data_IF_461548309328
#
_entry.id   IF_461548309328
#
_cell.length_a   1.000
_cell.length_b   1.000
_cell.length_c   1.000
_cell.angle_alpha   90.00
_cell.angle_beta   90.00
_cell.angle_gamma   90.00
#
_symmetry.space_group_name_H-M   'P 1'
#
loop_
_entity.id
_entity.type
_entity.pdbx_description
1 polymer ?
#
# COMPACT_ATOMS: atom_id res chain seq x y z
N UNK A 1 1.06 9.63 -27.97
CA UNK A 1 2.09 8.67 -27.65
C UNK A 1 1.30 7.79 -26.94
N UNK A 2 1.77 6.47 -27.36
CA UNK A 2 1.00 5.05 -26.59
C UNK A 2 0.90 5.44 -25.42
N UNK A 3 -0.12 5.39 -24.57
CA UNK A 3 -0.31 5.41 -23.17
C UNK A 3 -0.16 4.12 -22.49
N UNK A 4 0.06 3.31 -23.33
CA UNK A 4 0.79 1.87 -22.72
C UNK A 4 2.08 1.36 -22.75
N UNK A 5 2.37 0.81 -22.15
CA UNK A 5 3.66 0.39 -21.60
C UNK A 5 3.69 -0.91 -22.43
N UNK A 6 5.05 -0.72 -23.61
CA UNK A 6 5.28 -1.95 -23.70
C UNK A 6 5.41 -3.26 -23.06
N UNK A 7 5.71 -4.64 -23.15
CA UNK A 7 6.45 -5.42 -22.75
C UNK A 7 7.56 -5.43 -22.72
N UNK A 8 8.16 -5.00 -23.52
CA UNK A 8 10.09 -4.56 -22.79
C UNK A 8 10.23 -3.89 -21.86
N UNK A 9 9.08 -2.17 -22.14
CA UNK A 9 9.53 -1.62 -21.04
C UNK A 9 8.73 -2.02 -19.98
N UNK A 10 8.26 -2.85 -19.90
CA UNK A 10 7.68 -3.77 -18.49
C UNK A 10 8.43 -4.45 -17.83
N UNK A 11 9.33 -5.26 -19.07
CA UNK A 11 10.21 -5.87 -18.32
C UNK A 11 11.31 -5.46 -17.63
N UNK A 12 11.84 -4.44 -18.02
CA UNK A 12 12.40 -3.56 -18.24
C UNK A 12 12.12 -3.07 -15.99
N UNK A 13 11.20 -2.70 -16.47
CA UNK A 13 10.64 -1.88 -15.29
C UNK A 13 10.80 -3.01 -14.20
N UNK A 14 9.72 -4.27 -14.54
CA UNK A 14 10.34 -5.04 -13.20
C UNK A 14 11.45 -5.58 -12.99
N UNK A 15 12.83 -5.77 -13.90
CA UNK A 15 13.70 -6.19 -13.48
C UNK A 15 14.52 -5.54 -12.62
N UNK A 16 14.26 -3.82 -12.99
CA UNK A 16 15.18 -2.64 -12.23
C UNK A 16 14.31 -2.67 -11.06
N UNK A 17 13.11 -2.54 -10.88
CA UNK A 17 12.58 -2.80 -9.34
C UNK A 17 13.19 -3.73 -8.55
N UNK A 18 12.67 -5.16 -9.23
CA UNK A 18 13.38 -6.61 -8.44
C UNK A 18 15.04 -6.01 -8.13
N UNK A 19 15.82 -5.70 -9.12
CA UNK A 19 17.08 -5.78 -8.57
C UNK A 19 17.37 -4.62 -7.49
N UNK A 20 16.81 -2.99 -7.35
CA UNK A 20 16.83 -2.44 -6.11
C UNK A 20 16.72 -3.19 -4.92
N UNK A 21 16.21 -4.62 -5.19
CA UNK A 21 15.81 -5.30 -3.34
C UNK A 21 17.39 -6.25 -3.55
N UNK A 22 17.25 -6.13 -2.28
CA UNK A 22 18.64 -7.36 -2.01
C UNK A 22 19.04 -7.77 -0.58
N UNK A 23 18.48 -9.20 -0.31
CA UNK A 23 18.71 -9.90 1.16
C UNK A 23 19.55 -8.95 1.86
N UNK A 24 20.57 -8.85 1.48
CA UNK A 24 21.68 -8.58 2.29
C UNK A 24 21.41 -6.63 2.64
N UNK A 25 21.12 -6.32 1.65
CA UNK A 25 20.72 -4.33 2.00
C UNK A 25 19.59 -4.43 3.05
N UNK A 26 18.45 -5.38 3.14
CA UNK A 26 17.24 -5.39 3.66
C UNK A 26 17.74 -5.66 5.06
N UNK A 27 18.57 -6.75 5.18
CA UNK A 27 19.20 -7.21 6.28
C UNK A 27 20.15 -5.87 7.44
N UNK A 28 20.78 -5.36 6.70
CA UNK A 28 21.60 -4.11 6.82
C UNK A 28 21.07 -2.72 7.25
N UNK A 29 19.90 -2.63 6.71
CA UNK A 29 19.44 -1.50 6.97
C UNK A 29 18.20 -1.82 8.32
N UNK A 30 17.74 -3.26 8.30
CA UNK A 30 17.12 -3.61 9.30
C UNK A 30 17.22 -2.88 10.95
N UNK A 31 18.80 -3.12 11.22
CA UNK A 31 19.29 -2.95 12.08
C UNK A 31 19.98 -1.26 12.77
N UNK A 32 20.03 -0.77 11.40
CA UNK A 32 19.79 0.66 11.63
C UNK A 32 18.81 1.50 12.07
N UNK A 33 17.49 0.98 11.37
CA UNK A 33 16.26 1.26 11.57
C UNK A 33 15.75 1.48 13.26
N UNK A 34 16.38 0.02 13.77
CA UNK A 34 15.88 -0.74 14.97
C UNK A 34 16.62 0.34 16.42
N UNK A 35 17.72 0.94 15.98
CA UNK A 35 18.91 2.00 16.47
C UNK A 35 17.88 3.47 16.08
N UNK A 36 17.75 3.82 15.62
CA UNK A 36 16.91 5.40 14.90
C UNK A 36 15.90 4.93 15.86
N UNK A 37 14.84 4.36 15.67
CA UNK A 37 13.74 4.02 16.37
C UNK A 37 13.80 4.61 18.33
N UNK A 38 15.17 4.28 18.26
CA UNK A 38 15.11 4.54 19.80
C UNK A 38 15.56 6.00 19.98
N UNK A 39 15.61 6.66 18.85
CA UNK A 39 16.14 8.10 19.09
C UNK A 39 14.95 9.06 19.18
N UNK A 40 14.95 9.91 19.96
CA UNK A 40 13.73 11.25 20.08
C UNK A 40 12.78 11.44 18.84
N UNK A 41 11.87 11.65 17.91
CA UNK A 41 11.43 11.91 17.05
C UNK A 41 11.32 13.07 16.74
N UNK A 42 11.96 14.38 17.23
CA UNK A 42 12.50 15.61 16.44
C UNK A 42 14.06 14.96 15.74
N UNK A 43 15.13 14.43 16.64
CA UNK A 43 15.81 13.89 15.37
C UNK A 43 16.24 12.67 14.44
N UNK A 44 15.11 11.98 14.49
CA UNK A 44 14.62 10.87 13.75
C UNK A 44 14.25 12.32 12.46
N UNK A 45 13.28 12.65 12.66
CA UNK A 45 12.78 13.54 11.61
C UNK A 45 14.29 14.70 10.83
N UNK A 46 14.72 15.04 11.75
CA UNK A 46 15.77 16.02 11.12
C UNK A 46 16.58 14.69 10.12
N UNK A 47 16.88 13.49 10.24
CA UNK A 47 17.91 12.74 10.39
C UNK A 47 16.97 12.30 8.90
N UNK A 48 16.24 11.86 8.64
CA UNK A 48 15.13 11.87 7.52
C UNK A 48 15.34 13.30 6.53
N UNK A 49 14.48 14.74 6.89
CA UNK A 49 14.75 15.71 6.27
C UNK A 49 16.25 15.70 5.12
N UNK A 50 17.42 15.87 6.24
CA UNK A 50 18.63 15.97 5.55
C UNK A 50 19.18 14.84 4.78
N UNK A 51 18.61 13.35 4.63
CA UNK A 51 18.80 12.58 3.88
C UNK A 51 17.70 12.50 2.34
N UNK A 52 16.76 13.35 2.64
CA UNK A 52 15.90 13.44 1.64
C UNK A 52 16.64 14.54 0.73
N UNK A 53 17.69 15.34 1.45
CA UNK A 53 18.09 16.39 0.53
C UNK A 53 19.44 15.94 -0.45
N UNK A 54 19.48 14.81 -0.57
CA UNK A 54 20.61 14.23 -0.97
C UNK A 54 20.74 12.76 -2.08
N UNK A 55 19.64 12.52 -2.60
CA UNK A 55 19.13 12.13 -4.11
C UNK A 55 20.19 10.32 -4.19
N UNK A 56 19.11 9.05 -3.39
CA UNK A 56 18.90 8.15 -4.70
C UNK A 56 17.51 8.29 -4.60
N UNK A 57 16.79 8.64 -5.43
CA UNK A 57 14.91 9.34 -5.73
C UNK A 57 14.21 8.73 -5.48
N UNK A 58 14.42 6.90 -5.80
CA UNK A 58 13.51 5.89 -5.65
C UNK A 58 14.30 4.63 -5.57
N UNK A 59 13.25 3.90 -3.98
CA UNK A 59 13.12 3.03 -4.31
C UNK A 59 12.33 1.70 -4.11
N UNK A 60 12.27 0.57 -4.63
CA UNK A 60 11.32 -0.45 -5.26
C UNK A 60 10.35 -0.98 -3.77
N UNK A 61 9.12 -1.00 -4.40
CA UNK A 61 8.43 -1.88 -2.82
C UNK A 61 7.56 -2.76 -3.97
N UNK A 62 7.86 -4.03 -3.62
CA UNK A 62 7.18 -4.95 -4.78
C UNK A 62 5.83 -5.93 -3.70
N UNK A 63 4.65 -5.78 -3.54
CA UNK A 63 3.63 -6.10 -3.19
C UNK A 63 3.88 -7.79 -3.81
N UNK A 64 4.07 -8.55 -3.21
CA UNK A 64 3.86 -9.94 -3.60
C UNK A 64 2.24 -10.66 -4.07
N UNK A 65 2.48 -11.65 -4.67
CA UNK A 65 1.53 -12.08 -5.26
C UNK A 65 0.44 -12.49 -3.68
N UNK A 66 -0.80 -12.78 -4.12
CA UNK A 66 -2.20 -13.17 -3.19
C UNK A 66 -2.22 -12.14 -1.97
N UNK A 67 -1.99 -10.99 -2.73
CA UNK A 67 -2.27 -9.30 -2.12
C UNK A 67 -3.86 -9.50 -1.55
N UNK A 68 -4.40 -9.62 -0.41
CA UNK A 68 -5.07 -9.79 -0.07
C UNK A 68 -6.08 -8.32 0.38
N UNK A 69 -7.53 -7.87 0.02
CA UNK A 69 -8.36 -6.90 0.56
C UNK A 69 -9.63 -7.08 0.56
N UNK A 70 -10.20 -6.51 1.66
CA UNK A 70 -11.43 -7.00 2.33
C UNK A 70 -12.15 -5.53 2.23
N UNK A 71 -12.98 -5.27 1.33
CA UNK A 71 -13.90 -3.83 2.03
C UNK A 71 -15.14 -3.76 2.82
N UNK A 72 -15.22 -2.93 3.38
CA UNK A 72 -16.21 -2.47 4.40
C UNK A 72 -16.79 -1.96 4.56
N UNK A 73 -18.79 -1.39 4.59
CA UNK A 73 -19.09 0.01 4.42
C UNK A 73 -18.85 0.77 5.76
N UNK A 74 -18.55 2.27 5.31
CA UNK A 74 -19.03 2.81 6.56
C UNK A 74 -20.26 2.82 6.81
N UNK A 75 -20.20 2.85 8.55
CA UNK A 75 -22.03 2.91 9.24
C UNK A 75 -21.55 4.32 10.14
N UNK A 76 -20.21 4.82 10.42
CA UNK A 76 -20.47 6.32 11.39
C UNK A 76 -19.42 6.73 10.31
N UNK A 77 -20.04 7.83 9.51
CA UNK A 77 -19.33 8.66 8.66
C UNK A 77 -18.13 9.55 9.60
N UNK A 78 -18.96 10.30 10.30
CA UNK A 78 -18.12 11.29 10.96
C UNK A 78 -17.09 10.64 12.43
N UNK A 79 -17.14 9.25 12.68
CA UNK A 79 -15.70 8.63 12.83
C UNK A 79 -14.81 8.40 11.90
N UNK A 80 -15.07 8.06 10.56
CA UNK A 80 -14.12 7.90 9.70
C UNK A 80 -13.92 9.28 8.96
N UNK A 81 -14.43 10.15 9.11
CA UNK A 81 -14.38 11.74 8.85
C UNK A 81 -13.03 12.05 9.84
N UNK A 82 -12.66 11.59 11.00
CA UNK A 82 -12.10 12.34 11.96
C UNK A 82 -10.79 11.84 11.59
N UNK A 83 -10.55 10.46 11.19
CA UNK A 83 -9.43 10.00 10.85
C UNK A 83 -8.29 10.45 9.59
N UNK A 84 -9.60 11.11 8.75
CA UNK A 84 -8.39 12.22 7.71
C UNK A 84 -8.17 13.37 8.21
N UNK A 85 -6.65 13.61 7.33
CA UNK A 85 -6.04 14.81 7.62
C UNK A 85 -7.18 15.97 6.82
N UNK A 86 -7.19 16.92 7.67
CA UNK A 86 -7.74 18.04 6.84
C UNK A 86 -7.36 18.53 5.00
N UNK A 87 -8.66 18.96 4.71
CA UNK A 87 -8.26 18.87 3.48
C UNK A 87 -8.93 17.38 2.32
N UNK A 88 -9.72 17.05 3.23
CA UNK A 88 -9.84 15.56 2.55
C UNK A 88 -11.71 15.80 3.08
N UNK A 89 -12.03 14.90 2.02
CA UNK A 89 -13.80 14.52 2.22
C UNK A 89 -13.86 12.94 1.40
N UNK A 90 -14.86 11.57 2.40
CA UNK A 90 -15.26 10.69 1.95
C UNK A 90 -15.80 10.88 0.81
N UNK A 91 -15.89 10.29 -0.32
CA UNK A 91 -16.24 10.07 -1.45
C UNK A 91 -16.56 8.17 -1.08
N UNK A 92 -18.19 8.11 -2.19
CA UNK A 92 -18.28 6.46 -2.23
C UNK A 92 -17.06 6.13 -3.41
N UNK A 93 -16.69 4.67 -3.42
CA UNK A 93 -15.80 4.26 -4.04
C UNK A 93 -16.13 2.58 -4.06
N UNK A 94 -15.90 1.99 -5.33
CA UNK A 94 -15.87 0.47 -5.33
C UNK A 94 -14.69 -0.15 -5.78
N UNK A 95 -14.01 -1.69 -4.98
CA UNK A 95 -13.43 -2.71 -5.57
C UNK A 95 -13.16 -2.94 -7.05
N UNK A 96 -14.53 -2.89 -7.38
CA UNK A 96 -14.49 -3.29 -9.15
C UNK A 96 -15.47 -2.57 -9.67
N UNK A 97 -15.19 -2.47 -11.19
CA UNK A 97 -16.11 -1.13 -11.99
C UNK A 97 -16.85 -1.40 -12.62
N UNK A 98 -17.73 -3.05 -12.04
CA UNK A 98 -18.81 -2.99 -12.15
C UNK A 98 -19.75 -2.51 -11.38
N UNK A 99 -19.67 -2.72 -9.98
CA UNK A 99 -19.94 -2.47 -8.46
C UNK A 99 -20.56 -1.12 -8.29
N UNK A 100 -21.82 -0.86 -7.45
CA UNK A 100 -22.39 0.46 -6.94
C UNK A 100 -21.01 1.04 -6.00
N UNK A 101 -20.87 1.93 -5.77
CA UNK A 101 -19.88 2.92 -5.08
C UNK A 101 -20.57 2.93 -4.05
N UNK A 102 -19.43 3.08 -2.89
CA UNK A 102 -20.05 3.16 -1.40
C UNK A 102 -18.88 3.55 -0.31
N UNK A 103 -19.51 4.41 0.80
CA UNK A 103 -18.37 5.32 1.40
C UNK A 103 -17.61 3.40 1.83
N UNK A 104 -16.64 3.31 2.12
CA UNK A 104 -15.91 1.74 2.75
C UNK A 104 -14.65 2.62 3.38
N UNK A 105 -13.88 1.29 4.04
CA UNK A 105 -12.90 1.35 4.54
C UNK A 105 -12.08 -0.39 3.84
N UNK A 106 -10.74 -0.06 3.70
CA UNK A 106 -10.35 -0.85 2.91
C UNK A 106 -9.22 -1.65 3.95
N UNK A 107 -9.61 -2.87 4.18
CA UNK A 107 -8.60 -3.53 4.71
C UNK A 107 -7.08 -4.48 3.90
N UNK A 108 -6.20 -4.13 3.72
CA UNK A 108 -5.24 -4.72 3.00
C UNK A 108 -4.30 -5.48 3.61
N UNK A 109 -4.31 -6.69 3.16
CA UNK A 109 -2.91 -7.70 3.93
C UNK A 109 -2.18 -8.03 3.14
N UNK A 110 -0.94 -8.08 2.88
CA UNK A 110 -0.16 -8.64 2.19
C UNK A 110 1.39 -8.82 2.51
N UNK A 111 2.40 -9.67 1.53
CA UNK A 111 4.03 -9.49 1.80
C UNK A 111 4.33 -8.58 0.99
N UNK A 112 5.07 -7.60 1.73
CA UNK A 112 5.48 -6.81 0.84
C UNK A 112 7.48 -7.02 1.06
N UNK A 113 8.36 -6.47 -0.05
CA UNK A 113 9.63 -6.98 -0.69
C UNK A 113 9.98 -5.30 -0.70
N UNK A 114 10.67 -4.44 -0.22
CA UNK A 114 11.28 -2.90 -0.41
C UNK A 114 12.66 -3.29 -0.24
N UNK A 115 13.32 -2.24 -1.06
CA UNK A 115 15.31 -2.32 -0.57
C UNK A 115 14.75 -1.77 1.02
N UNK A 116 14.63 -1.10 1.48
CA UNK A 116 14.98 -1.17 3.38
C UNK A 116 14.05 -2.16 4.06
N UNK A 117 12.64 -2.61 3.39
CA UNK A 117 12.71 -3.80 4.71
C UNK A 117 11.35 -4.89 4.09
N UNK A 118 11.30 -5.79 4.24
CA UNK A 118 10.89 -6.87 4.00
C UNK A 118 9.70 -7.94 5.07
N UNK A 119 8.46 -8.38 4.87
CA UNK A 119 7.89 -8.65 6.06
C UNK A 119 6.56 -8.60 5.05
N UNK A 120 5.23 -8.76 6.38
CA UNK A 120 3.72 -8.98 6.10
C UNK A 120 3.25 -7.12 6.58
N UNK A 121 2.13 -7.10 6.19
CA UNK A 121 1.79 -5.59 6.26
C UNK A 121 0.42 -5.76 6.38
N UNK A 122 -0.23 -5.59 7.16
CA UNK A 122 -2.31 -5.60 6.90
C UNK A 122 -2.54 -3.80 7.50
N UNK A 123 -2.80 -3.06 6.22
CA UNK A 123 -3.09 -1.45 6.21
C UNK A 123 -4.45 -1.40 6.31
N UNK A 124 -5.21 -0.27 7.20
CA UNK A 124 -6.34 -0.26 7.46
C UNK A 124 -6.53 1.63 6.48
N UNK A 125 -7.17 1.31 5.41
CA UNK A 125 -7.15 2.48 4.66
C UNK A 125 -8.85 3.63 4.82
N UNK A 126 -9.21 4.42 4.60
CA UNK A 126 -10.24 5.21 4.40
C UNK A 126 -10.25 5.75 3.22
N UNK A 127 -11.05 5.41 2.28
CA UNK A 127 -10.51 6.25 0.98
C UNK A 127 -11.10 7.51 0.52
N UNK A 128 -10.83 8.49 0.57
CA UNK A 128 -11.36 10.35 0.56
C UNK A 128 -10.76 10.38 -0.61
N UNK A 129 -11.51 11.89 -1.06
CA UNK A 129 -11.23 12.52 -2.55
C UNK A 129 -9.97 14.07 -1.57
N UNK A 130 -9.09 14.19 -1.94
CA UNK A 130 -8.41 15.05 -1.43
C UNK A 130 -9.26 16.26 -2.28
N UNK A 131 -9.06 17.41 -1.57
CA UNK A 131 -10.27 18.57 -2.07
C UNK A 131 -9.33 19.78 -2.81
N UNK A 132 -7.94 19.41 -2.60
CA UNK A 132 -6.93 20.00 -3.42
C UNK A 132 -6.51 19.82 -4.56
N UNK A 133 -6.62 18.65 -4.74
CA UNK A 133 -5.95 18.03 -5.77
C UNK A 133 -7.31 17.49 -7.01
N UNK A 134 -8.61 16.99 -6.35
CA UNK A 134 -9.16 16.33 -6.61
C UNK A 134 -9.34 14.55 -6.85
N UNK A 135 -7.89 13.85 -6.74
CA UNK A 135 -7.21 12.69 -6.63
C UNK A 135 -8.11 11.65 -5.23
N UNK A 136 -8.61 10.63 -5.89
CA UNK A 136 -9.22 10.02 -5.01
C UNK A 136 -7.70 9.45 -4.25
N UNK A 137 -7.64 9.25 -3.36
CA UNK A 137 -6.47 8.68 -2.28
C UNK A 137 -6.76 7.76 -1.14
N UNK A 138 -5.63 6.65 -1.09
CA UNK A 138 -5.80 6.17 -0.10
C UNK A 138 -5.16 6.14 1.03
N UNK A 139 -5.74 6.89 2.60
CA UNK A 139 -5.46 7.20 3.75
C UNK A 139 -5.42 5.53 4.34
N UNK A 140 -4.32 5.58 4.93
CA UNK A 140 -3.30 4.74 5.70
C UNK A 140 -3.95 5.32 7.18
N UNK A 141 -4.78 4.72 8.24
CA UNK A 141 -5.56 5.19 9.27
C UNK A 141 -4.90 4.42 10.02
N UNK A 142 -4.57 3.45 10.27
CA UNK A 142 -3.80 2.21 11.22
C UNK A 142 -3.08 0.72 9.96
N UNK A 143 -1.87 0.20 10.64
CA UNK A 143 -1.55 -0.59 10.60
C UNK A 143 -0.89 -1.48 11.57
N UNK A 144 -0.29 -2.59 11.18
CA UNK A 144 0.66 -3.71 11.77
C UNK A 144 1.65 -4.51 10.65
N UNK A 145 2.44 -4.49 11.51
CA UNK A 145 3.52 -5.34 10.21
C UNK A 145 4.74 -6.06 11.11
N UNK A 146 5.38 -7.33 11.05
CA UNK A 146 6.30 -7.96 11.20
C UNK A 146 7.87 -7.25 11.00
N UNK A 147 7.79 -6.11 10.32
CA UNK A 147 8.94 -5.29 9.85
C UNK A 147 9.38 -3.77 10.17
N UNK A 148 10.43 -3.26 10.04
CA UNK A 148 10.16 -2.17 10.35
C UNK A 148 9.31 -0.93 9.76
N UNK A 149 9.34 -0.11 9.91
CA UNK A 149 8.23 1.08 9.94
C UNK A 149 8.85 2.35 9.90
N UNK A 150 8.14 3.59 8.76
CA UNK A 150 8.47 4.89 9.22
C UNK A 150 7.11 5.19 8.62
N UNK A 151 6.61 6.00 9.41
CA UNK A 151 4.91 6.87 9.43
C UNK A 151 5.51 8.06 9.91
N UNK A 152 4.79 9.46 9.23
CA UNK A 152 5.02 10.61 9.73
C UNK A 152 5.11 10.77 11.07
N UNK A 153 3.98 10.32 11.72
CA UNK A 153 2.91 10.46 13.01
C UNK A 153 3.92 9.99 14.29
N UNK A 154 4.52 8.40 13.92
CA UNK A 154 5.07 7.99 14.83
C UNK A 154 6.67 7.89 14.28
N UNK A 155 7.18 8.03 13.10
CA UNK A 155 9.04 7.72 13.21
C UNK A 155 9.20 6.70 12.95
N UNK A 156 10.53 5.97 12.77
CA UNK A 156 10.85 4.56 13.04
C UNK A 156 10.34 3.96 13.81
N UNK A 157 9.53 2.43 13.52
CA UNK A 157 8.97 1.76 14.49
C UNK A 157 9.61 0.36 13.78
N UNK A 158 9.99 -0.11 14.94
CA UNK A 158 10.65 -2.17 14.99
C UNK A 158 8.73 -2.91 14.51
N UNK A 159 9.10 -3.99 14.14
CA UNK A 159 7.88 -4.72 14.11
C UNK A 159 6.33 -4.67 15.20
N UNK A 160 5.47 -4.64 14.94
CA UNK A 160 4.37 -4.16 15.96
C UNK A 160 3.35 -5.25 16.18
N UNK A 161 3.92 -6.58 15.55
CA UNK A 161 3.38 -7.81 15.71
C UNK A 161 3.81 -8.83 16.54
N UNK A 162 3.00 -9.63 17.03
CA UNK A 162 3.59 -11.07 17.93
C UNK A 162 3.50 -12.09 16.65
N UNK A 163 2.15 -11.85 16.23
CA UNK A 163 2.14 -12.67 14.49
C UNK A 163 1.96 -12.20 13.21
N UNK A 164 1.98 -12.63 12.37
CA UNK A 164 2.10 -12.06 11.06
C UNK A 164 2.23 -13.21 10.00
N UNK A 165 1.18 -13.93 9.57
CA UNK A 165 0.84 -14.39 8.89
C UNK A 165 -0.44 -14.40 7.75
N UNK A 166 0.69 -14.10 6.34
CA UNK A 166 -0.09 -13.85 5.44
C UNK A 166 0.45 -14.62 4.40
N UNK A 167 -0.36 -15.64 3.82
CA UNK A 167 0.35 -17.34 3.02
C UNK A 167 -0.55 -17.80 2.66
N UNK A 168 -0.44 -18.22 1.75
CA UNK A 168 -1.44 -19.51 0.79
C UNK A 168 -1.30 -21.32 1.30
N UNK A 169 -2.29 -21.54 1.25
CA UNK A 169 -2.07 -23.54 1.22
C UNK A 169 -2.17 -23.85 0.06
N UNK A 170 -1.74 -25.12 0.13
CA UNK A 170 -2.08 -25.51 -0.80
C UNK A 170 -3.05 -26.39 -1.55
N UNK A 171 -4.34 -25.76 -1.21
CA UNK A 171 -5.49 -26.07 -1.47
C UNK A 171 -5.98 -24.50 -2.44
N UNK A 172 -4.78 -23.20 -2.33
CA UNK A 172 -4.91 -22.53 -3.05
C UNK A 172 -5.88 -21.16 -1.64
N UNK A 173 -6.36 -21.40 -0.85
CA UNK A 173 -6.67 -20.46 0.25
C UNK A 173 -5.50 -19.69 0.55
N UNK A 174 -5.96 -18.31 0.60
CA UNK A 174 -5.49 -16.82 1.20
C UNK A 174 -5.51 -17.25 3.08
N UNK A 175 -4.34 -17.40 3.60
CA UNK A 175 -4.61 -17.19 5.17
C UNK A 175 -3.88 -16.12 5.88
N UNK A 176 -4.62 -15.19 6.35
CA UNK A 176 -4.18 -14.09 7.12
C UNK A 176 -4.29 -14.30 8.29
N UNK A 177 -3.52 -13.86 9.00
CA UNK A 177 -3.95 -14.59 10.97
C UNK A 177 -2.18 -13.63 11.35
N UNK A 178 -3.01 -11.87 11.77
CA UNK A 178 -2.12 -10.98 12.30
C UNK A 178 -2.48 -10.39 13.48
N UNK A 179 -2.11 -10.46 14.90
CA UNK A 179 -2.33 -10.03 16.17
C UNK A 179 -0.90 -8.83 16.30
N UNK A 180 -1.40 -7.59 16.28
CA UNK A 180 -0.52 -6.85 17.40
C UNK A 180 0.10 -7.20 18.27
N UNK A 181 1.40 -6.65 18.88
CA UNK A 181 2.01 -7.09 19.99
C UNK A 181 1.21 -5.76 21.32
N UNK A 182 1.15 -4.53 20.56
CA UNK A 182 1.19 -3.45 21.32
C UNK A 182 -0.11 -2.70 21.42
N UNK A 183 -1.18 -3.29 20.48
CA UNK A 183 -2.34 -2.73 20.29
C UNK A 183 -3.66 -3.87 20.20
N UNK A 184 -4.78 -3.95 20.33
CA UNK A 184 -5.62 -4.30 20.33
C UNK A 184 -6.47 -5.13 18.70
N UNK A 185 -4.97 -4.64 17.83
CA UNK A 185 -5.39 -5.08 16.51
C UNK A 185 -5.08 -6.29 16.40
N UNK A 186 -5.74 -7.17 15.36
CA UNK A 186 -5.68 -8.38 14.75
C UNK A 186 -6.96 -8.92 14.02
N UNK A 187 -6.53 -9.37 12.80
CA UNK A 187 -7.40 -10.28 11.67
C UNK A 187 -7.12 -11.49 11.43
N UNK A 188 -7.71 -12.56 11.44
CA UNK A 188 -7.97 -13.72 11.33
C UNK A 188 -8.93 -13.68 9.96
N UNK A 189 -8.88 -14.31 9.11
CA UNK A 189 -9.35 -14.31 7.89
C UNK A 189 -8.56 -15.34 6.28
N UNK A 190 -9.56 -16.43 6.30
CA UNK A 190 -9.13 -17.16 5.11
C UNK A 190 -10.19 -17.19 3.76
N UNK A 191 -9.78 -17.16 2.31
CA UNK A 191 -10.40 -16.77 1.53
C UNK A 191 -10.19 -17.96 -0.10
N UNK A 192 -10.70 -18.68 -0.73
CA UNK A 192 -10.31 -19.53 -1.31
C UNK A 192 -9.86 -18.91 -3.23
N UNK A 193 -8.76 -18.94 -2.84
CA UNK A 193 -8.31 -18.32 -4.67
C UNK A 193 -8.85 -18.90 -5.61
N UNK A 194 -9.06 -19.86 -5.81
CA UNK A 194 -9.85 -20.88 -6.61
C UNK A 194 -11.56 -20.42 -7.18
N UNK A 195 -11.97 -20.12 -6.10
CA UNK A 195 -13.36 -19.72 -6.05
C UNK A 195 -13.23 -18.29 -6.82
N UNK A 196 -12.42 -17.60 -6.88
CA UNK A 196 -12.49 -16.22 -7.24
C UNK A 196 -12.04 -15.79 -9.38
N UNK A 197 -12.75 -15.10 -9.51
CA UNK A 197 -12.74 -15.00 -10.90
C UNK A 197 -12.23 -13.96 -11.27
N UNK A 198 -11.45 -13.42 -12.32
CA UNK A 198 -10.87 -12.07 -12.93
C UNK A 198 -11.53 -11.20 -13.00
N UNK A 199 -11.91 -9.85 -12.70
CA UNK A 199 -12.92 -8.43 -12.67
C UNK A 199 -11.67 -7.47 -12.96
N UNK A 200 -12.80 -6.72 -13.95
CA UNK A 200 -11.83 -5.44 -13.93
C UNK A 200 -12.46 -4.86 -12.47
N UNK A 201 -10.87 -3.63 -12.44
CA UNK A 201 -10.82 -3.07 -10.92
C UNK A 201 -11.54 -1.54 -11.41
N UNK A 202 -11.92 -0.98 -10.25
CA UNK A 202 -12.32 0.34 -10.55
C UNK A 202 -11.07 1.22 -10.20
N UNK A 203 -10.96 2.16 -11.89
CA UNK A 203 -9.45 2.62 -11.91
C UNK A 203 -9.52 3.64 -11.42
N UNK A 204 -10.30 4.93 -11.27
CA UNK A 204 -10.09 6.03 -9.82
C UNK A 204 -9.61 4.69 -8.74
N UNK A 205 -10.63 3.93 -7.76
CA UNK A 205 -10.04 3.43 -6.79
C UNK A 205 -8.75 2.99 -7.04
N UNK A 206 -8.00 2.36 -7.81
CA UNK A 206 -6.77 1.75 -7.92
C UNK A 206 -5.88 2.33 -8.51
N UNK A 207 -6.28 2.98 -9.31
CA UNK A 207 -4.97 3.69 -10.52
C UNK A 207 -4.76 5.07 -9.72
N UNK A 208 -5.57 5.80 -9.39
CA UNK A 208 -5.74 7.52 -8.67
C UNK A 208 -5.32 6.89 -7.51
N UNK A 209 -6.07 6.36 -6.63
CA UNK A 209 -4.98 5.96 -5.38
C UNK A 209 -4.16 5.48 -5.21
N UNK A 210 -3.16 4.77 -6.18
CA UNK A 210 -1.92 4.19 -5.91
C UNK A 210 -0.92 5.98 -6.76
N UNK A 211 -1.71 7.22 -7.09
CA UNK A 211 -1.06 8.27 -7.33
C UNK A 211 -1.25 9.06 -6.24
N UNK A 212 -2.05 8.69 -5.02
CA UNK A 212 -2.00 9.58 -4.01
C UNK A 212 -2.37 9.11 -2.60
N UNK A 213 -1.34 8.28 -2.07
CA UNK A 213 -1.15 8.20 -0.67
C UNK A 213 -0.90 8.73 0.69
N UNK A 214 -2.14 8.80 1.71
CA UNK A 214 -1.38 9.64 3.04
C UNK A 214 -1.82 9.08 4.43
N UNK A 215 -1.25 9.63 4.89
CA UNK A 215 -1.26 9.02 6.39
C UNK A 215 -2.06 9.69 7.31
N UNK A 216 -3.43 8.97 8.14
CA UNK A 216 -4.44 9.69 8.74
C UNK A 216 -4.60 8.97 10.44
N UNK A 217 -5.39 9.45 11.00
CA UNK A 217 -5.80 8.68 11.89
C UNK A 217 -4.47 9.24 13.09
N UNK A 218 -3.89 7.96 13.81
CA UNK A 218 -2.74 8.56 14.74
C UNK A 218 -1.56 8.19 13.92
N UNK A 219 -1.35 8.12 12.81
CA UNK A 219 -0.11 7.85 11.69
C UNK A 219 -0.09 9.41 10.88
N UNK A 220 -1.53 10.36 11.43
CA UNK A 220 -1.30 11.64 10.44
C UNK A 220 0.30 12.55 11.25
N UNK A 221 0.31 13.42 10.40
CA UNK A 221 0.83 14.57 11.03
C UNK A 221 0.74 15.82 10.26
N UNK A 222 1.42 17.05 11.03
CA UNK A 222 0.42 18.51 10.01
C UNK A 222 1.57 18.58 9.06
N UNK A 223 2.90 18.04 8.63
CA UNK A 223 3.62 18.52 8.15
C UNK A 223 3.62 16.77 6.99
N UNK A 224 2.72 16.37 7.15
CA UNK A 224 2.69 15.13 6.04
C UNK A 224 2.22 15.90 4.77
N UNK A 225 2.77 14.85 3.29
CA UNK A 225 2.09 15.23 2.37
C UNK A 225 1.72 13.97 1.75
N UNK A 226 0.62 14.31 0.83
CA UNK A 226 0.43 12.70 0.04
C UNK A 226 1.63 12.34 -1.02
N UNK A 227 1.84 10.95 -1.19
CA UNK A 227 2.85 11.18 -1.92
C UNK A 227 2.30 9.52 -3.24
N UNK A 228 2.79 9.42 -4.04
CA UNK A 228 2.44 8.47 -5.20
C UNK A 228 3.61 7.70 -5.77
N UNK A 229 2.96 6.43 -6.13
CA UNK A 229 3.81 5.33 -6.62
C UNK A 229 4.01 5.07 -7.61
N UNK A 230 5.27 5.18 -8.55
CA UNK A 230 5.06 4.88 -9.61
C UNK A 230 5.32 3.41 -10.54
N UNK A 231 4.21 3.01 -11.04
CA UNK A 231 3.97 1.90 -11.47
C UNK A 231 3.17 1.44 -13.00
N UNK A 232 2.80 -0.17 -13.38
CA UNK A 232 2.05 0.13 -14.66
C UNK A 232 1.05 0.13 -14.36
N UNK A 233 -0.08 0.78 -14.72
CA UNK A 233 -1.22 0.91 -14.79
C UNK A 233 -2.25 -0.06 -15.16
N UNK A 234 -1.50 -1.22 -16.05
CA UNK A 234 -1.77 -2.65 -16.06
C UNK A 234 -2.00 -3.71 -15.34
N UNK A 235 -1.18 -3.41 -14.03
CA UNK A 235 -1.25 -4.27 -12.62
C UNK A 235 -2.43 -4.01 -11.87
N UNK A 236 -3.21 -2.85 -12.16
CA UNK A 236 -4.14 -2.68 -11.82
C UNK A 236 -5.72 -2.24 -12.45
N UNK A 237 -5.45 -3.26 -13.35
CA UNK A 237 -6.35 -3.52 -14.58
C UNK A 237 -7.55 -4.46 -14.18
N UNK A 238 -7.23 -5.53 -13.32
CA UNK A 238 -7.70 -6.08 -13.07
C UNK A 238 -7.28 -7.03 -11.83
N UNK A 239 -8.46 -7.97 -10.87
CA UNK A 239 -7.91 -8.56 -9.44
C UNK A 239 -8.82 -9.96 -9.68
N UNK A 240 -8.48 -10.73 -9.03
CA UNK A 240 -9.95 -11.67 -8.77
C UNK A 240 -10.81 -11.54 -7.61
N UNK A 241 -11.73 -11.51 -7.60
CA UNK A 241 -13.27 -11.20 -7.10
C UNK A 241 -13.46 -12.59 -6.71
N UNK A 242 -13.59 -12.43 -5.41
CA UNK A 242 -13.44 -13.68 -4.44
C UNK A 242 -14.90 -13.61 -4.36
N UNK A 243 -16.00 -14.27 -4.46
CA UNK A 243 -17.29 -14.64 -3.55
C UNK A 243 -17.22 -14.54 -1.98
N UNK A 244 -18.11 -13.47 -1.16
CA UNK A 244 -18.36 -13.51 0.10
C UNK A 244 -18.19 -15.11 0.69
N UNK A 245 -19.11 -16.14 0.15
CA UNK A 245 -19.62 -17.02 0.67
C UNK A 245 -18.02 -17.87 0.46
N UNK A 246 -16.81 -17.72 0.23
CA UNK A 246 -15.23 -18.21 0.40
C UNK A 246 -14.41 -17.43 0.93
N UNK A 247 -15.17 -16.64 1.34
CA UNK A 247 -13.91 -15.61 2.27
C UNK A 247 -14.57 -15.75 3.79
N UNK A 248 -13.97 -16.40 4.90
CA UNK A 248 -14.52 -16.11 6.07
C UNK A 248 -13.43 -15.03 6.92
N UNK A 249 -14.61 -14.34 7.53
CA UNK A 249 -13.30 -13.76 8.55
C UNK A 249 -13.92 -14.05 9.76
N UNK A 250 -13.04 -14.38 11.07
CA UNK A 250 -13.32 -14.65 12.04
C UNK A 250 -13.17 -13.84 12.98
N UNK A 251 -11.79 -12.75 13.00
CA UNK A 251 -11.75 -11.64 14.03
C UNK A 251 -10.88 -10.35 12.47
N UNK A 252 -11.47 -9.53 12.66
CA UNK A 252 -11.37 -8.26 12.20
C UNK A 252 -11.23 -7.00 13.37
N UNK A 253 -10.80 -6.11 13.86
CA UNK A 253 -10.40 -5.67 15.12
C UNK A 253 -10.17 -3.95 14.41
N UNK A 254 -9.74 -4.13 13.26
CA UNK A 254 -9.52 -3.02 13.00
C UNK A 254 -10.40 -1.90 12.13
N UNK A 255 -10.61 -0.71 12.59
CA UNK A 255 -11.71 0.07 12.59
C UNK A 255 -13.22 -0.18 13.27
N UNK A 256 -13.24 -0.75 14.49
CA UNK A 256 -14.31 -1.81 14.83
C UNK A 256 -14.74 -0.87 15.83
N UNK A 257 -16.39 -0.48 15.03
CA UNK A 257 -17.17 0.72 15.95
C UNK A 257 -17.76 1.74 14.93
N UNK A 258 -17.16 2.04 13.46
CA UNK A 258 -17.00 2.61 12.70
C UNK A 258 -17.56 2.34 11.54
N UNK A 259 -17.13 1.08 10.94
CA UNK A 259 -17.44 0.31 9.96
C UNK A 259 -18.37 -0.96 10.01
N UNK A 260 -18.84 -1.76 8.98
CA UNK A 260 -19.70 -2.95 8.99
C UNK A 260 -18.69 -4.10 9.82
N UNK A 261 -19.10 -5.20 10.73
CA UNK A 261 -18.65 -6.39 10.70
C UNK A 261 -18.38 -7.35 9.60
N UNK A 262 -19.26 -7.18 7.99
CA UNK A 262 -18.66 -8.16 7.58
C UNK A 262 -18.10 -7.76 6.27
N UNK A 263 -17.24 -7.92 5.39
CA UNK A 263 -17.09 -7.40 4.45
C UNK A 263 -17.89 -7.47 2.92
N UNK A 264 -18.68 -6.27 2.39
CA UNK A 264 -19.03 -6.66 1.23
C UNK A 264 -18.59 -6.59 -0.04
N UNK A 265 -17.35 -6.44 -0.36
CA UNK A 265 -15.88 -6.77 -1.49
C UNK A 265 -15.09 -7.30 -1.46
N UNK A 266 -14.44 -8.56 -1.62
CA UNK A 266 -13.14 -9.23 -1.40
C UNK A 266 -11.98 -8.92 -2.92
N UNK A 267 -11.06 -8.91 -2.76
CA UNK A 267 -10.55 -8.95 -3.98
C UNK A 267 -8.91 -9.76 -3.32
N UNK A 268 -8.39 -10.36 -4.67
CA UNK A 268 -7.24 -10.68 -4.65
C UNK A 268 -6.51 -11.09 -5.71
N UNK A 269 -4.95 -10.14 -5.62
CA UNK A 269 -3.87 -10.00 -6.54
C UNK A 269 -3.42 -11.16 -6.65
N UNK A 270 -3.44 -12.18 -7.90
CA UNK A 270 -2.55 -14.04 -7.97
C UNK A 270 -1.48 -13.69 -8.26
N UNK A 271 -1.01 -12.19 -8.33
CA UNK A 271 0.31 -11.65 -9.03
C UNK A 271 0.97 -10.80 -8.30
N UNK A 272 2.45 -10.41 -8.02
CA UNK A 272 3.08 -9.46 -7.34
C UNK A 272 3.20 -8.29 -8.24
N UNK A 273 2.74 -6.88 -7.71
CA UNK A 273 2.61 -5.85 -8.00
C UNK A 273 3.87 -4.89 -7.95
N UNK A 274 4.44 -4.13 -8.97
CA UNK A 274 5.61 -3.75 -8.92
C UNK A 274 5.85 -1.97 -8.60
N UNK A 275 6.07 -1.60 -7.58
CA UNK A 275 6.11 0.09 -7.55
C UNK A 275 8.10 0.60 -7.35
N UNK A 276 7.46 1.80 -7.87
CA UNK A 276 8.67 2.44 -6.96
C UNK A 276 7.97 3.71 -6.66
N UNK A 277 8.70 3.79 -5.20
CA UNK A 277 8.20 5.32 -4.24
C UNK A 277 9.30 5.77 -3.56
N UNK A 278 9.04 7.19 -3.45
CA UNK A 278 10.11 7.99 -2.76
C UNK A 278 10.63 7.12 -1.14
N UNK A 279 11.83 7.43 -1.08
CA UNK A 279 12.47 6.75 0.29
C UNK A 279 11.81 7.22 1.83
N UNK A 280 11.05 8.60 1.43
CA UNK A 280 10.57 9.10 2.54
C UNK A 280 9.33 9.68 1.57
N UNK A 281 8.14 9.54 2.22
CA UNK A 281 6.73 10.23 1.46
C UNK A 281 7.01 11.65 1.34
N UNK A 282 6.95 11.81 -0.11
CA UNK A 282 6.98 13.32 -0.28
C UNK A 282 5.55 13.39 -1.54
N UNK A 283 5.11 15.08 -1.91
CA UNK A 283 4.71 15.06 -3.02
C UNK A 283 4.95 14.96 -4.72
N UNK A 284 4.24 14.03 -5.17
CA UNK A 284 5.02 13.62 -6.84
C UNK A 284 4.09 14.24 -7.42
N UNK A 285 4.79 14.60 -8.54
CA UNK A 285 3.68 15.53 -9.63
C UNK A 285 2.89 14.79 -10.78
N UNK A 286 2.64 13.31 -10.11
CA UNK A 286 1.70 12.50 -11.26
C UNK A 286 0.28 12.53 -10.85
N UNK A 287 -0.41 12.60 -11.75
CA UNK A 287 -1.42 12.83 -10.84
C UNK A 287 -2.62 11.87 -12.15
N UNK A 288 -2.47 11.53 -13.36
CA UNK A 288 -2.69 11.08 -14.24
C UNK A 288 -1.83 9.40 -14.67
N UNK A 289 -2.98 8.12 -15.18
CA UNK A 289 -2.16 7.36 -15.94
C UNK A 289 -1.25 7.48 -17.43
N UNK A 290 -1.22 8.91 -17.63
CA UNK A 290 -0.16 9.12 -18.75
C UNK A 290 1.20 9.18 -18.09
N UNK A 291 1.16 10.35 -17.01
CA UNK A 291 2.23 10.80 -16.33
C UNK A 291 2.85 9.39 -15.81
N UNK A 292 2.18 8.29 -15.22
CA UNK A 292 2.46 7.07 -14.09
C UNK A 292 3.55 6.65 -15.60
N UNK A 293 2.99 6.52 -16.83
CA UNK A 293 3.58 5.78 -17.99
C UNK A 293 4.68 6.83 -18.78
N UNK A 294 4.83 7.80 -17.85
CA UNK A 294 5.85 8.57 -18.70
C UNK A 294 7.16 8.31 -17.59
N UNK A 295 6.63 8.48 -16.16
CA UNK A 295 7.55 8.19 -15.23
C UNK A 295 8.23 6.38 -15.24
N UNK A 296 7.05 5.39 -15.73
CA UNK A 296 7.95 4.25 -15.92
C UNK A 296 9.11 4.30 -17.06
N UNK A 297 8.81 5.22 -18.15
CA UNK A 297 9.60 5.25 -19.18
C UNK A 297 10.80 5.47 -18.71
N UNK A 298 10.81 6.50 -18.19
CA UNK A 298 11.73 8.01 -17.20
C UNK A 298 12.52 6.50 -16.80
N UNK A 299 12.30 5.85 -15.48
CA UNK A 299 12.86 5.09 -15.07
C UNK A 299 13.72 3.72 -15.70
N UNK A 300 12.87 3.55 -16.43
CA UNK A 300 13.44 2.35 -17.64
C UNK A 300 15.07 2.74 -18.22
N UNK A 301 14.60 4.20 -18.81
CA UNK A 301 15.78 5.00 -19.15
C UNK A 301 17.04 5.13 -18.32
N UNK A 302 16.51 5.87 -17.67
CA UNK A 302 17.85 5.93 -15.85
C UNK A 302 18.61 4.90 -16.08
N UNK A 303 17.73 3.32 -15.72
CA UNK A 303 18.21 2.10 -15.35
C UNK A 303 19.49 1.88 -16.70
N UNK A 304 18.83 2.12 -17.75
CA UNK A 304 19.57 1.53 -18.91
C UNK A 304 20.83 1.94 -18.82
N UNK A 305 20.79 3.59 -18.82
CA UNK A 305 22.31 4.56 -19.01
C UNK A 305 23.43 4.11 -17.64
N UNK A 306 22.84 4.03 -16.33
CA UNK A 306 23.73 3.46 -15.18
C UNK A 306 24.63 2.36 -15.60
N UNK A 307 23.16 1.23 -16.01
CA UNK A 307 24.53 0.18 -16.58
C UNK A 307 25.51 0.00 -17.40
N UNK A 308 25.01 1.07 -18.73
CA UNK A 308 26.16 1.32 -19.50
C UNK A 308 27.15 2.39 -18.98
N UNK A 309 27.82 2.68 -18.05
CA UNK A 309 28.50 3.09 -17.49
C UNK A 309 29.35 2.66 -16.25
N UNK A 310 28.77 1.63 -15.78
CA UNK A 310 29.43 0.81 -15.26
C UNK A 310 30.57 -0.13 -15.75
#
# INVERSE_FOLDING_TARGET
MPTAITPAELRSFITHTEGTVTPKGVAGLYGRAEMLARMPQSLQRWIVDRASSSADEYMGFIVEPYAFFLAYEITDADAAERLLPEGYRLVPTAMFADETPRHCAILGAFNVRASVFQGARVELYVIAESIRTGLLTWVICDYESNTINYDPGEGFSAATTERAIVTTAHTGDVIVDVRSAERPNAVAATASVPAGTMHPLDQRLWVEGNLSVDYGGRLAHEGSEPFGLVFDPAEMAQALRIPLGAAAVERNTFGEGWRADEPFEVACFPYAQHFLTTNYPRSTPIHDEHAVAEAVRAQVAEAAHATQSA
#
